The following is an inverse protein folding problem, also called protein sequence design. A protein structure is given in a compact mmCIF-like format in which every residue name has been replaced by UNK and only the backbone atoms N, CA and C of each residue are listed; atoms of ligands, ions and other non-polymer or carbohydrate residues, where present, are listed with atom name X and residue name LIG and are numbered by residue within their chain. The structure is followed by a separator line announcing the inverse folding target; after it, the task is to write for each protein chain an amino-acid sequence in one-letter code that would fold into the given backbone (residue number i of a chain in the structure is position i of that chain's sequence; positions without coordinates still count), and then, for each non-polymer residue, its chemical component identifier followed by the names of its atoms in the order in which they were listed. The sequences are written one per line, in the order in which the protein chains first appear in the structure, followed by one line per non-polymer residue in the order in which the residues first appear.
data_IF_259574027956
#
_entry.id   IF_259574027956
#
_cell.length_a   1.000
_cell.length_b   1.000
_cell.length_c   1.000
_cell.angle_alpha   90.00
_cell.angle_beta   90.00
_cell.angle_gamma   90.00
#
_symmetry.space_group_name_H-M   'P 1'
#
loop_
_entity.id
_entity.type
_entity.pdbx_description
1 polymer ?
#
# COMPACT_ATOMS: atom_id res chain seq x y z
N UNK A 1 9.47 -6.76 -3.44
CA UNK A 1 8.88 -7.77 -2.85
C UNK A 1 9.55 -7.21 -0.97
N UNK A 2 10.77 -6.94 -0.66
CA UNK A 2 10.73 -6.52 0.68
C UNK A 2 9.56 -5.36 0.90
N UNK A 3 9.82 -4.19 0.46
CA UNK A 3 8.75 -3.24 0.34
C UNK A 3 6.92 -3.46 0.33
N UNK A 4 6.40 -4.42 -0.35
CA UNK A 4 4.77 -5.41 -0.78
C UNK A 4 5.00 -5.90 0.87
N UNK A 5 5.69 -6.79 1.21
CA UNK A 5 5.60 -7.06 2.50
C UNK A 5 6.14 -6.02 4.41
N UNK A 6 6.26 -4.96 3.86
CA UNK A 6 6.55 -3.75 4.78
C UNK A 6 5.00 -2.97 5.05
N UNK A 7 4.17 -2.90 4.09
CA UNK A 7 2.57 -2.47 4.30
C UNK A 7 1.73 -3.78 5.23
N UNK A 8 2.21 -4.43 5.27
CA UNK A 8 0.93 -5.48 6.36
C UNK A 8 1.68 -5.58 7.70
N UNK A 9 2.63 -5.14 7.81
CA UNK A 9 3.75 -4.96 9.16
C UNK A 9 3.73 -3.52 9.60
N UNK A 10 3.45 -2.24 9.05
CA UNK A 10 3.30 -0.93 9.57
C UNK A 10 1.33 -1.34 9.31
N UNK A 11 0.74 -1.52 9.06
CA UNK A 11 -0.52 -1.69 9.86
C UNK A 11 -1.10 -2.49 10.57
N UNK A 12 -0.06 -3.69 10.61
CA UNK A 12 -0.71 -4.59 12.03
C UNK A 12 0.31 -3.96 13.19
N UNK A 13 1.32 -3.20 13.03
CA UNK A 13 1.82 -2.01 14.21
C UNK A 13 0.63 -0.92 15.05
N UNK A 14 -0.02 -0.85 13.56
CA UNK A 14 -1.10 0.68 14.03
C UNK A 14 -2.16 -0.34 14.71
N UNK A 15 -2.81 -1.59 14.52
CA UNK A 15 -3.79 -2.02 15.13
C UNK A 15 -3.63 -3.04 15.75
N UNK A 16 -2.00 -2.81 16.65
CA UNK A 16 -1.59 -3.29 18.11
C UNK A 16 -1.56 -1.99 18.84
N UNK A 17 -1.52 -0.86 18.52
CA UNK A 17 -0.84 0.23 19.25
C UNK A 17 -1.85 0.50 20.14
N UNK A 18 -1.59 0.40 21.68
CA UNK A 18 -2.50 0.64 22.99
C UNK A 18 -2.46 2.13 23.03
N UNK A 19 -3.19 2.58 23.80
CA UNK A 19 -3.60 3.64 24.53
C UNK A 19 -2.29 4.24 25.12
N UNK A 20 -1.38 4.54 24.82
CA UNK A 20 -0.35 4.88 25.88
C UNK A 20 0.86 5.62 24.56
N UNK A 21 1.71 6.66 25.42
CA UNK A 21 2.97 6.54 25.08
C UNK A 21 3.70 5.32 23.96
N UNK A 22 3.32 4.21 24.58
CA UNK A 22 4.14 3.36 23.92
C UNK A 22 3.48 3.47 22.67
N UNK A 23 1.83 3.27 22.57
CA UNK A 23 1.30 3.25 21.40
C UNK A 23 1.45 4.30 20.07
N UNK A 24 1.95 5.63 20.80
CA UNK A 24 2.21 6.47 19.93
C UNK A 24 3.57 6.44 18.70
N UNK A 25 4.67 6.00 19.92
CA UNK A 25 5.65 5.19 19.30
C UNK A 25 5.84 4.23 18.27
N UNK A 26 4.68 3.52 18.48
CA UNK A 26 4.29 2.37 17.67
C UNK A 26 3.71 2.93 16.17
N UNK A 27 2.94 4.21 16.31
CA UNK A 27 2.07 4.76 15.19
C UNK A 27 3.31 5.44 14.66
N UNK A 28 4.46 6.17 15.01
CA UNK A 28 5.12 6.97 14.56
C UNK A 28 6.31 5.81 13.91
N UNK A 29 6.81 4.66 14.26
CA UNK A 29 7.74 3.85 13.60
C UNK A 29 6.56 3.12 12.16
N UNK A 30 5.24 2.59 12.50
CA UNK A 30 4.53 3.03 11.46
C UNK A 30 4.43 3.10 10.43
N UNK A 31 4.09 4.56 10.56
CA UNK A 31 4.22 5.67 9.63
C UNK A 31 5.73 5.83 8.89
N UNK A 32 6.40 5.79 9.88
CA UNK A 32 8.07 5.80 8.62
C UNK A 32 8.35 4.09 8.14
N UNK A 33 7.52 3.52 8.31
CA UNK A 33 7.89 2.26 7.86
C UNK A 33 7.21 2.11 6.45
N UNK A 34 5.83 3.05 6.64
CA UNK A 34 4.83 2.88 5.82
C UNK A 34 5.89 3.98 4.51
N UNK A 35 5.96 5.13 5.21
CA UNK A 35 6.76 6.17 4.09
C UNK A 35 7.83 5.65 3.44
N UNK A 36 8.66 4.91 4.10
CA UNK A 36 9.80 3.93 3.31
C UNK A 36 9.38 2.79 1.92
N UNK A 37 8.94 2.25 2.58
CA UNK A 37 8.12 0.87 1.85
C UNK A 37 7.37 1.80 0.43
N UNK A 38 6.26 3.16 0.92
CA UNK A 38 5.52 3.28 0.00
C UNK A 38 6.69 4.58 -0.99
N UNK A 39 7.74 5.07 -1.02
CA UNK A 39 8.70 5.84 -1.45
C UNK A 39 9.34 5.14 -2.30
N UNK A 40 9.98 3.92 -1.69
CA UNK A 40 10.52 2.82 -2.73
C UNK A 40 9.89 2.29 -3.48
N UNK A 41 8.64 1.55 -3.23
CA UNK A 41 7.61 1.16 -4.24
C UNK A 41 7.36 2.31 -5.24
N UNK A 42 6.81 2.98 -5.23
CA UNK A 42 6.25 4.50 -5.74
C UNK A 42 7.15 4.67 -7.25
N UNK A 43 8.77 4.81 -6.68
CA UNK A 43 9.60 5.40 -7.97
C UNK A 43 10.10 4.45 -8.39
N UNK A 44 10.40 2.99 -7.99
CA UNK A 44 10.63 1.91 -8.70
C UNK A 44 9.52 1.28 -9.75
N UNK A 45 7.91 1.60 -9.52
CA UNK A 45 7.21 1.39 -10.14
C UNK A 45 7.32 2.82 -11.09
N UNK A 46 6.97 3.41 -10.91
CA UNK A 46 6.72 4.90 -11.86
C UNK A 46 8.21 4.41 -12.91
N UNK A 47 9.71 4.17 -12.59
CA UNK A 47 10.56 4.38 -13.14
C UNK A 47 10.19 2.81 -14.41
N UNK A 48 9.54 1.96 -14.09
CA UNK A 48 9.20 0.82 -14.79
C UNK A 48 8.28 1.16 -15.91
N UNK A 49 6.80 2.06 -15.31
CA UNK A 49 5.99 1.99 -15.81
C UNK A 49 6.62 3.04 -17.77
N UNK A 50 7.48 4.13 -17.02
CA UNK A 50 7.90 5.32 -17.89
C UNK A 50 8.59 4.47 -19.08
N UNK A 51 9.54 3.34 -18.82
CA UNK A 51 10.46 3.07 -19.90
C UNK A 51 9.54 1.97 -20.55
N UNK A 52 8.34 1.28 -20.07
CA UNK A 52 7.44 0.38 -21.45
C UNK A 52 6.62 1.26 -21.98
N UNK A 53 6.45 2.35 -21.49
CA UNK A 53 5.31 3.19 -21.84
C UNK A 53 5.80 4.16 -23.11
N UNK A 54 5.55 3.91 -24.75
CA UNK A 54 5.45 4.97 -25.48
C UNK A 54 5.91 5.93 -25.11
N UNK A 55 6.62 7.06 -25.82
CA UNK A 55 6.41 9.10 -25.09
C UNK A 55 5.46 9.10 -25.48
N UNK A 56 4.66 9.05 -26.72
CA UNK A 56 3.56 9.43 -27.54
C UNK A 56 2.01 9.31 -26.91
N UNK A 57 2.18 7.92 -25.84
CA UNK A 57 0.98 7.86 -24.95
C UNK A 57 0.93 7.86 -23.68
N UNK A 58 2.65 8.95 -23.12
CA UNK A 58 2.68 8.57 -21.70
C UNK A 58 1.83 9.59 -20.90
N UNK A 59 1.86 10.44 -21.27
CA UNK A 59 0.34 11.48 -20.78
C UNK A 59 -0.78 10.85 -20.73
N UNK A 60 -1.34 10.32 -21.47
CA UNK A 60 -2.67 9.99 -21.47
C UNK A 60 -2.78 8.63 -21.06
N UNK A 61 -1.64 7.90 -20.53
CA UNK A 61 -1.22 6.87 -19.74
C UNK A 61 -1.28 7.28 -18.39
N UNK A 62 -0.55 8.37 -17.85
CA UNK A 62 -0.49 8.72 -16.46
C UNK A 62 -1.88 9.64 -16.33
N UNK A 63 -2.52 9.89 -16.67
CA UNK A 63 -3.71 10.68 -16.74
C UNK A 63 -4.71 9.68 -16.34
N UNK A 64 -5.04 8.52 -17.06
CA UNK A 64 -5.63 7.58 -16.49
C UNK A 64 -5.48 6.51 -15.24
N UNK A 65 -4.23 6.41 -15.11
CA UNK A 65 -3.50 6.07 -13.72
C UNK A 65 -3.81 6.78 -12.60
N UNK A 66 -3.84 8.26 -12.73
CA UNK A 66 -3.72 8.86 -11.97
C UNK A 66 -5.02 9.41 -11.45
N UNK A 67 -6.48 8.84 -12.35
CA UNK A 67 -7.56 9.38 -12.15
C UNK A 67 -8.20 7.71 -11.50
N UNK A 68 -7.41 6.37 -12.09
CA UNK A 68 -7.60 4.73 -11.53
C UNK A 68 -7.55 5.28 -9.39
N UNK A 69 -6.48 5.69 -9.71
CA UNK A 69 -5.75 5.95 -7.96
C UNK A 69 -6.36 6.79 -7.37
N UNK A 70 -7.32 7.90 -7.82
CA UNK A 70 -7.57 8.34 -7.02
C UNK A 70 -9.04 8.30 -6.51
N UNK A 71 -9.44 7.72 -7.83
CA UNK A 71 -10.85 6.63 -7.69
C UNK A 71 -10.92 5.63 -6.22
N UNK A 72 -9.73 5.02 -6.47
CA UNK A 72 -9.50 3.86 -5.30
C UNK A 72 -9.09 4.25 -3.82
N UNK A 73 -8.42 5.18 -3.86
CA UNK A 73 -8.77 6.11 -2.97
C UNK A 73 -9.73 6.54 -2.61
N UNK A 74 -10.37 7.40 -3.07
CA UNK A 74 -12.05 8.00 -2.77
C UNK A 74 -12.73 6.66 -2.24
N UNK A 75 -12.88 5.36 -2.97
CA UNK A 75 -13.77 4.37 -2.31
C UNK A 75 -13.34 3.57 -1.46
N UNK A 76 -11.74 3.68 -1.25
CA UNK A 76 -11.10 3.01 -0.29
C UNK A 76 -11.39 4.01 1.52
N UNK A 77 -11.31 5.38 1.23
CA UNK A 77 -11.90 5.72 2.32
C UNK A 77 -13.29 5.82 2.78
N UNK A 78 -14.27 6.10 1.76
CA UNK A 78 -15.82 5.39 1.95
C UNK A 78 -15.79 4.46 2.71
N UNK A 79 -15.22 3.17 2.23
CA UNK A 79 -15.53 2.00 2.60
C UNK A 79 -14.75 1.55 4.06
N UNK A 80 -13.62 2.45 4.00
CA UNK A 80 -12.84 1.87 5.52
C UNK A 80 -13.79 2.90 6.82
N UNK A 81 -14.20 4.22 6.40
CA UNK A 81 -15.23 5.24 7.22
C UNK A 81 -16.22 4.18 7.67
N UNK A 82 -16.79 3.41 6.60
CA UNK A 82 -17.82 2.44 6.87
C UNK A 82 -17.77 1.23 7.51
N UNK A 83 -16.55 0.60 7.45
CA UNK A 83 -16.53 -0.33 8.01
C UNK A 83 -15.97 -0.04 9.76
N UNK A 84 -15.59 1.14 9.78
CA UNK A 84 -15.40 1.78 11.26
C UNK A 84 -16.81 1.60 11.65
N UNK A 85 -17.40 2.07 11.27
CA UNK A 85 -18.72 2.96 11.47
C UNK A 85 -19.22 1.46 12.05
N UNK A 86 -19.20 0.72 11.48
CA UNK A 86 -20.12 -0.67 11.93
C UNK A 86 -19.38 -1.83 12.90
N UNK A 87 -17.81 -1.87 12.41
CA UNK A 87 -17.32 -3.01 13.22
C UNK A 87 -16.35 -2.01 14.06
N UNK A 88 -15.59 -0.93 14.68
CA UNK A 88 -14.89 -0.17 15.04
C UNK A 88 -13.62 -0.60 14.50
N UNK A 89 -12.91 0.40 14.80
CA UNK A 89 -11.54 0.98 14.71
C UNK A 89 -10.41 -0.36 14.47
N UNK A 90 -10.24 -1.04 15.64
CA UNK A 90 -9.28 -2.80 15.51
C UNK A 90 -9.74 -3.28 14.34
N UNK A 91 -10.70 -3.57 14.38
CA UNK A 91 -10.72 -5.08 13.74
C UNK A 91 -11.42 -4.48 12.28
N UNK A 92 -11.00 -3.22 12.08
CA UNK A 92 -10.88 -2.50 10.65
C UNK A 92 -9.46 -2.63 10.48
N UNK A 93 -8.69 -2.07 10.79
CA UNK A 93 -7.85 -1.54 10.81
C UNK A 93 -6.90 -3.41 10.92
N UNK A 94 -7.02 -4.10 11.25
CA UNK A 94 -6.61 -5.58 11.46
C UNK A 94 -7.14 -6.39 9.87
N UNK A 95 -8.15 -5.68 9.28
CA UNK A 95 -8.82 -6.19 8.07
C UNK A 95 -7.71 -5.58 6.91
N UNK A 96 -7.56 -3.99 7.29
CA UNK A 96 -6.54 -3.60 6.29
C UNK A 96 -5.27 -4.40 6.02
N UNK A 97 -4.06 -4.38 7.20
CA UNK A 97 -3.43 -5.51 7.25
C UNK A 97 -3.34 -6.81 6.78
N UNK A 98 -4.68 -7.30 6.70
CA UNK A 98 -4.69 -8.74 6.14
C UNK A 98 -4.81 -8.39 4.47
N UNK A 99 -5.69 -7.24 3.95
CA UNK A 99 -5.77 -6.74 2.79
C UNK A 99 -3.99 -6.76 1.80
N UNK A 100 -3.22 -5.81 2.95
CA UNK A 100 -2.07 -5.48 2.01
C UNK A 100 -0.86 -6.88 2.70
N UNK A 101 -1.60 -7.90 3.29
CA UNK A 101 -0.51 -9.14 3.13
C UNK A 101 -1.24 -9.90 2.41
N UNK A 102 -2.27 -10.25 1.51
CA UNK A 102 -3.07 -10.60 0.53
C UNK A 102 -1.60 -10.03 -0.89
N UNK A 103 -1.98 -8.85 -0.99
CA UNK A 103 -1.23 -7.90 -1.74
C UNK A 103 0.20 -7.91 -2.34
N UNK A 104 0.83 -8.41 -0.66
CA UNK A 104 2.53 -8.59 -0.59
C UNK A 104 2.29 -10.55 -1.28
N UNK A 105 1.17 -11.17 -0.82
CA UNK A 105 1.69 -12.78 -1.65
C UNK A 105 1.70 -12.60 -2.93
N UNK A 106 0.19 -12.03 -3.01
CA UNK A 106 0.42 -11.83 -4.73
C UNK A 106 1.75 -11.67 -5.46
N UNK A 107 1.67 -10.31 -5.05
CA UNK A 107 3.16 -9.87 -5.34
C UNK A 107 4.36 -10.87 -5.35
N UNK A 108 4.53 -11.87 -4.13
CA UNK A 108 5.65 -12.49 -3.96
C UNK A 108 5.38 -14.14 -5.20
N UNK A 109 4.16 -14.14 -5.83
CA UNK A 109 4.01 -15.59 -6.13
C UNK A 109 4.06 -14.99 -8.21
N UNK A 110 4.12 -14.03 -7.80
CA UNK A 110 4.01 -13.07 -9.56
C UNK A 110 5.02 -13.68 -10.38
N UNK A 111 4.75 -14.17 -11.85
CA UNK A 111 5.98 -14.24 -12.41
C UNK A 111 6.92 -13.54 -12.90
N UNK A 112 6.44 -12.28 -12.71
CA UNK A 112 6.86 -11.09 -12.64
C UNK A 112 8.70 -10.88 -11.90
N UNK A 113 8.75 -11.84 -11.28
CA UNK A 113 10.09 -12.49 -10.19
C UNK A 113 11.05 -12.89 -10.95
N UNK A 114 10.81 -13.91 -12.17
CA UNK A 114 11.67 -14.54 -12.98
C UNK A 114 12.50 -14.18 -14.08
N UNK A 115 11.59 -12.38 -14.50
CA UNK A 115 11.77 -11.51 -15.86
C UNK A 115 13.05 -10.36 -15.13
N UNK A 116 13.32 -10.85 -14.16
CA UNK A 116 14.87 -9.82 -13.05
C UNK A 116 15.93 -10.50 -12.86
N UNK A 117 15.85 -12.39 -13.63
CA UNK A 117 17.08 -12.96 -13.22
C UNK A 117 17.63 -13.78 -14.42
N UNK A 118 17.23 -13.24 -15.25
CA UNK A 118 17.71 -13.60 -17.09
C UNK A 118 18.08 -12.20 -17.57
#
# INVERSE_FOLDING_TARGET
MLTRAAYPLAWALVALAPQSTAGTLLLLLALIIQGLAAGAENANEMALWQSLTPDGVLGRANATRRSANRTAAAVGALGGGFAVGQLGDRPTLVAVAVVFAGAAAIAALSPVRDARAS
#
